data_IF_832209302599
#
_entry.id   IF_832209302599
#
_cell.length_a   1.000
_cell.length_b   1.000
_cell.length_c   1.000
_cell.angle_alpha   90.00
_cell.angle_beta   90.00
_cell.angle_gamma   90.00
#
_symmetry.space_group_name_H-M   'P 1'
#
loop_
_entity.id
_entity.type
_entity.pdbx_description
1 polymer ?
#
# COMPACT_ATOMS: atom_id res chain seq x y z
N UNK A 1 -2.25 18.66 -9.03
CA UNK A 1 -2.71 19.28 -8.02
C UNK A 1 -2.70 18.35 -6.70
N UNK A 2 -2.38 18.96 -5.79
CA UNK A 2 -2.33 18.59 -4.37
C UNK A 2 -3.04 19.54 -3.08
N UNK A 3 -3.80 18.39 -2.03
CA UNK A 3 -3.75 19.41 -0.94
C UNK A 3 -3.11 19.98 -0.12
N UNK A 4 -2.03 20.15 -0.10
CA UNK A 4 -0.90 20.75 0.38
C UNK A 4 -0.53 21.71 -0.15
N UNK A 5 -0.82 22.83 0.51
CA UNK A 5 -0.18 23.92 -0.57
C UNK A 5 0.99 24.54 -0.49
N UNK A 6 2.29 23.42 0.69
CA UNK A 6 3.37 24.34 0.78
C UNK A 6 4.12 23.07 0.23
N UNK A 7 4.10 22.39 -0.92
CA UNK A 7 5.26 21.77 -1.53
C UNK A 7 5.52 22.54 -2.58
N UNK A 8 6.49 21.67 -3.02
CA UNK A 8 7.02 21.95 -4.32
C UNK A 8 6.21 21.93 -5.52
N UNK A 9 5.30 20.93 -5.27
CA UNK A 9 4.54 20.49 -6.82
C UNK A 9 3.47 21.45 -6.87
N UNK A 10 3.44 22.31 -6.01
CA UNK A 10 2.08 23.68 -5.80
C UNK A 10 2.39 24.83 -6.12
N UNK A 11 4.09 24.83 -6.61
CA UNK A 11 4.74 25.83 -7.23
C UNK A 11 4.01 26.38 -8.83
N UNK A 12 3.70 27.81 -8.20
CA UNK A 12 3.00 27.81 -9.95
C UNK A 12 4.04 28.03 -11.39
N UNK A 13 5.05 27.80 -10.92
CA UNK A 13 5.87 27.59 -12.21
C UNK A 13 6.48 26.24 -12.24
N UNK A 14 5.49 25.03 -12.13
CA UNK A 14 6.35 23.74 -11.88
C UNK A 14 4.80 23.10 -12.99
N UNK A 15 3.85 23.84 -13.18
CA UNK A 15 3.12 23.17 -14.05
C UNK A 15 2.27 24.38 -14.67
N UNK A 16 1.17 24.17 -15.75
CA UNK A 16 0.76 24.99 -16.68
C UNK A 16 -0.47 25.73 -15.87
N UNK A 17 -1.22 24.52 -14.69
CA UNK A 17 -2.36 24.95 -13.97
C UNK A 17 -1.79 23.76 -13.19
N UNK A 18 -2.19 24.58 -11.43
CA UNK A 18 -2.27 24.27 -10.14
C UNK A 18 -3.29 24.26 -9.77
N UNK A 19 -3.51 23.14 -8.80
CA UNK A 19 -5.10 23.04 -7.73
C UNK A 19 -4.34 22.59 -6.84
N UNK A 20 -5.13 23.50 -6.05
CA UNK A 20 -4.75 23.32 -4.43
C UNK A 20 -6.03 22.55 -4.34
N UNK A 21 -6.33 21.55 -3.69
CA UNK A 21 -8.16 21.10 -3.40
C UNK A 21 -7.64 19.93 -2.95
N UNK A 22 -8.59 19.28 -2.11
CA UNK A 22 -8.94 17.70 -1.77
C UNK A 22 -8.93 16.81 -2.71
N UNK A 23 -7.86 15.74 -2.54
CA UNK A 23 -7.61 14.50 -3.77
C UNK A 23 -8.71 13.75 -3.42
N UNK A 24 -9.76 13.86 -4.27
CA UNK A 24 -11.37 13.42 -3.80
C UNK A 24 -11.70 13.13 -5.67
N UNK A 25 -12.09 12.11 -5.83
CA UNK A 25 -12.12 11.84 -7.13
C UNK A 25 -13.38 12.68 -7.58
N UNK A 26 -14.53 13.22 -7.07
CA UNK A 26 -15.23 14.47 -7.47
C UNK A 26 -14.41 15.74 -7.98
N UNK A 27 -13.55 15.95 -7.22
CA UNK A 27 -12.56 17.18 -7.12
C UNK A 27 -11.99 17.14 -8.62
N UNK A 28 -11.27 16.09 -8.95
CA UNK A 28 -10.41 16.04 -9.58
C UNK A 28 -11.06 14.97 -10.75
N UNK A 29 -12.55 15.04 -10.95
CA UNK A 29 -13.52 14.73 -11.88
C UNK A 29 -13.84 16.09 -12.76
N UNK A 30 -13.81 17.31 -11.72
CA UNK A 30 -14.14 18.25 -12.11
C UNK A 30 -12.97 19.32 -13.30
N UNK A 31 -11.44 19.15 -12.51
CA UNK A 31 -10.48 19.15 -12.92
C UNK A 31 -9.95 18.64 -14.65
N UNK A 32 -10.66 17.31 -14.73
CA UNK A 32 -10.80 16.80 -15.82
C UNK A 32 -11.41 17.56 -16.64
N UNK A 33 -12.07 17.31 -16.09
CA UNK A 33 -13.24 18.25 -17.06
C UNK A 33 -13.08 19.52 -18.04
N UNK A 34 -12.55 20.36 -17.19
CA UNK A 34 -12.08 21.45 -16.93
C UNK A 34 -10.63 21.65 -18.00
N UNK A 35 -9.75 20.79 -17.62
CA UNK A 35 -8.17 21.09 -18.35
C UNK A 35 -8.00 19.82 -19.64
N UNK A 36 -9.17 18.86 -19.61
CA UNK A 36 -8.96 17.22 -20.66
C UNK A 36 -7.67 17.08 -20.51
N UNK A 37 -6.95 16.44 -19.61
CA UNK A 37 -5.73 15.96 -19.63
C UNK A 37 -5.72 14.87 -20.63
N UNK A 38 -4.57 14.83 -21.59
CA UNK A 38 -4.57 13.20 -22.31
C UNK A 38 -4.15 11.40 -21.11
N UNK A 39 -3.95 12.27 -20.38
CA UNK A 39 -3.32 11.17 -19.05
C UNK A 39 -3.23 11.79 -17.50
N UNK A 40 -3.33 10.74 -16.94
CA UNK A 40 -3.51 10.57 -15.53
C UNK A 40 -2.31 9.72 -14.82
N UNK A 41 -1.40 10.57 -13.91
CA UNK A 41 -0.26 9.81 -13.30
C UNK A 41 -0.57 9.95 -11.32
N UNK A 42 -1.37 8.28 -11.41
CA UNK A 42 -1.55 8.51 -10.12
C UNK A 42 -0.35 7.78 -9.07
N UNK A 43 0.97 6.74 -9.27
CA UNK A 43 1.73 6.49 -8.77
C UNK A 43 2.88 7.44 -8.12
N UNK A 44 2.71 8.76 -8.26
CA UNK A 44 3.71 9.83 -7.53
C UNK A 44 2.72 10.34 -6.32
N UNK A 45 1.81 10.01 -6.34
CA UNK A 45 0.86 10.83 -5.07
C UNK A 45 0.93 9.90 -4.07
N UNK A 46 1.22 8.82 -3.49
CA UNK A 46 0.97 7.77 -2.91
C UNK A 46 -0.38 7.02 -2.80
N UNK A 47 -1.06 6.15 -1.59
CA UNK A 47 -2.18 5.75 -1.71
C UNK A 47 -3.36 6.69 -1.47
N UNK A 48 -3.37 8.01 -1.42
CA UNK A 48 -4.53 8.79 -1.93
C UNK A 48 -4.81 9.10 -3.51
N UNK A 49 -3.44 9.18 -3.89
CA UNK A 49 -4.09 9.07 -5.44
C UNK A 49 -4.19 8.04 -6.15
N UNK A 50 -3.99 6.80 -5.39
CA UNK A 50 -3.77 5.40 -5.62
C UNK A 50 -5.61 5.27 -5.88
N UNK A 51 -6.20 5.43 -4.77
CA UNK A 51 -7.64 5.38 -4.35
C UNK A 51 -8.04 6.22 -5.07
N UNK A 52 -7.85 7.28 -5.67
CA UNK A 52 -8.59 8.14 -6.10
C UNK A 52 -8.56 8.04 -7.38
N UNK A 53 -7.94 7.64 -8.16
CA UNK A 53 -7.44 7.01 -9.38
C UNK A 53 -8.71 5.63 -9.84
N UNK A 54 -8.39 4.79 -8.76
CA UNK A 54 -9.36 3.58 -8.81
C UNK A 54 -10.93 4.23 -8.85
N UNK A 55 -11.30 5.18 -7.85
CA UNK A 55 -12.82 5.63 -8.24
C UNK A 55 -12.87 6.81 -9.32
N UNK A 56 -11.87 7.36 -10.40
CA UNK A 56 -12.24 8.03 -11.21
C UNK A 56 -12.59 6.71 -12.51
N UNK A 57 -11.83 6.04 -12.42
CA UNK A 57 -11.91 4.42 -12.99
C UNK A 57 -13.55 3.87 -12.83
N UNK A 58 -13.54 3.62 -11.83
CA UNK A 58 -15.32 3.01 -11.43
C UNK A 58 -16.48 3.79 -11.80
N UNK A 59 -15.91 5.04 -11.38
CA UNK A 59 -16.90 5.81 -12.02
C UNK A 59 -17.34 6.61 -13.52
N UNK A 60 -16.42 6.12 -14.65
CA UNK A 60 -16.30 6.17 -15.77
C UNK A 60 -15.80 7.16 -16.48
N UNK A 61 -15.16 8.41 -15.24
CA UNK A 61 -14.41 10.02 -15.39
C UNK A 61 -13.69 9.27 -16.56
N UNK A 62 -12.34 8.63 -16.50
CA UNK A 62 -11.43 8.90 -17.42
C UNK A 62 -12.25 8.09 -19.14
N UNK A 63 -12.77 7.02 -19.18
CA UNK A 63 -13.64 6.97 -20.24
C UNK A 63 -14.00 7.84 -20.83
N UNK A 64 -15.40 8.64 -20.24
CA UNK A 64 -16.03 9.88 -20.37
C UNK A 64 -15.12 10.56 -21.21
N UNK A 65 -13.85 11.39 -20.50
CA UNK A 65 -13.33 12.24 -21.07
C UNK A 65 -11.97 12.09 -21.50
N UNK A 66 -11.56 10.38 -22.38
CA UNK A 66 -10.89 9.80 -23.11
C UNK A 66 -9.19 9.74 -22.51
N UNK A 67 -8.90 9.94 -20.91
CA UNK A 67 -7.71 9.96 -19.78
C UNK A 67 -7.25 8.77 -19.74
N UNK A 68 -6.30 8.64 -20.35
CA UNK A 68 -5.09 7.50 -20.09
C UNK A 68 -4.66 7.43 -18.80
N UNK A 69 -4.62 6.46 -17.93
CA UNK A 69 -4.05 5.82 -16.83
C UNK A 69 -2.68 5.55 -16.87
N UNK A 70 -1.53 6.26 -16.90
CA UNK A 70 -0.17 5.93 -16.90
C UNK A 70 0.47 5.45 -15.78
N UNK A 71 1.84 5.21 -15.94
CA UNK A 71 2.58 4.28 -14.34
C UNK A 71 2.27 3.13 -14.40
N UNK A 72 0.64 3.25 -13.70
CA UNK A 72 0.01 1.80 -13.51
C UNK A 72 -1.59 2.15 -13.74
N UNK A 73 -2.32 0.84 -14.62
CA UNK A 73 -3.69 0.96 -14.87
C UNK A 73 -4.32 0.13 -13.76
N UNK A 74 -5.44 0.40 -13.89
CA UNK A 74 -6.29 0.67 -12.79
C UNK A 74 -6.19 -1.24 -12.26
N UNK A 75 -6.11 -1.97 -12.95
CA UNK A 75 -6.37 -3.33 -12.49
C UNK A 75 -4.75 -3.98 -11.67
N UNK A 76 -3.42 -3.42 -12.74
CA UNK A 76 -2.45 -3.21 -11.74
C UNK A 76 -2.72 -2.68 -10.17
N UNK A 77 -3.08 -1.09 -10.19
CA UNK A 77 -2.97 -1.22 -8.65
C UNK A 77 -3.98 -1.81 -7.93
N UNK A 78 -5.43 -2.19 -8.03
CA UNK A 78 -5.80 -2.88 -7.07
C UNK A 78 -5.48 -4.45 -7.20
N UNK A 79 -4.86 -4.96 -8.19
CA UNK A 79 -4.14 -6.15 -7.46
C UNK A 79 -3.00 -5.93 -6.75
N UNK A 80 -2.46 -5.20 -6.60
CA UNK A 80 -0.97 -4.49 -5.74
C UNK A 80 -1.55 -4.52 -4.29
N UNK A 81 -3.09 -3.68 -4.13
CA UNK A 81 -3.22 -3.15 -3.19
C UNK A 81 -4.31 -4.28 -2.54
N UNK A 82 -5.07 -5.19 -3.22
CA UNK A 82 -5.60 -6.31 -2.50
C UNK A 82 -4.92 -7.63 -2.27
N UNK A 83 -4.81 -7.33 -0.97
CA UNK A 83 -3.67 -8.60 -0.26
C UNK A 83 -4.05 -10.10 -0.52
N UNK A 84 -5.19 -10.76 -1.15
CA UNK A 84 -5.44 -11.71 -2.12
C UNK A 84 -5.14 -11.82 -3.00
N UNK A 85 -5.81 -11.09 -4.07
CA UNK A 85 -4.99 -10.88 -5.41
C UNK A 85 -3.79 -10.42 -5.68
N UNK A 86 -2.57 -9.88 -4.93
CA UNK A 86 -1.18 -10.22 -4.81
C UNK A 86 -0.72 -11.59 -4.35
N UNK A 87 -1.03 -11.98 -3.53
CA UNK A 87 -1.05 -13.31 -3.05
C UNK A 87 -1.09 -14.12 -4.14
N UNK A 88 -1.95 -14.25 -4.85
CA UNK A 88 -2.60 -15.14 -5.66
C UNK A 88 -1.73 -14.88 -7.55
N UNK A 89 -1.48 -14.03 -7.41
CA UNK A 89 -0.42 -13.53 -8.13
C UNK A 89 1.20 -13.97 -7.96
N UNK A 90 1.58 -13.48 -7.08
CA UNK A 90 3.12 -13.82 -6.61
C UNK A 90 3.38 -15.26 -6.50
N UNK A 91 2.04 -16.11 -6.33
CA UNK A 91 2.39 -17.39 -5.74
C UNK A 91 2.19 -18.04 -7.60
N UNK A 92 1.59 -17.43 -8.80
CA UNK A 92 1.42 -17.84 -10.04
C UNK A 92 2.70 -17.83 -10.73
N UNK A 93 3.60 -16.89 -10.40
CA UNK A 93 5.33 -16.64 -10.47
C UNK A 93 6.09 -17.41 -10.09
N UNK A 94 5.27 -18.14 -9.24
CA UNK A 94 6.55 -18.96 -8.01
C UNK A 94 7.26 -18.24 -7.02
N UNK A 95 6.58 -17.04 -6.54
CA UNK A 95 7.34 -16.10 -5.67
C UNK A 95 5.78 -16.44 -3.88
N UNK A 96 7.01 -16.42 -3.32
CA UNK A 96 6.13 -16.50 -1.65
C UNK A 96 5.59 -15.08 -0.98
N UNK A 97 4.88 -15.53 -0.27
CA UNK A 97 4.46 -14.05 0.82
C UNK A 97 4.36 -14.63 1.83
N UNK A 98 4.45 -13.72 2.93
CA UNK A 98 4.00 -13.65 4.37
C UNK A 98 3.00 -14.38 4.80
N UNK A 99 3.04 -15.33 5.18
CA UNK A 99 1.52 -16.30 5.98
C UNK A 99 1.18 -15.06 6.73
N UNK A 100 -0.26 -14.72 6.16
CA UNK A 100 -0.88 -13.85 7.02
C UNK A 100 -2.77 -15.19 6.85
N UNK A 101 -3.37 -14.60 7.93
CA UNK A 101 -4.66 -15.12 8.83
C UNK A 101 -5.57 -14.06 9.22
N UNK A 102 -6.56 -14.34 9.29
CA UNK A 102 -7.64 -13.06 9.53
C UNK A 102 -8.62 -14.48 11.17
N UNK A 103 -8.76 -13.29 11.92
CA UNK A 103 -9.22 -14.30 13.39
C UNK A 103 -10.16 -13.21 13.67
N UNK A 104 -11.15 -14.00 14.12
CA UNK A 104 -12.37 -13.53 14.92
C UNK A 104 -12.85 -13.45 16.55
N UNK A 105 -11.88 -14.06 17.04
CA UNK A 105 -11.80 -14.69 18.20
C UNK A 105 -10.31 -15.25 18.87
N UNK A 106 -10.06 -15.24 20.07
CA UNK A 106 -8.68 -15.64 20.32
C UNK A 106 -8.04 -17.09 20.38
N UNK A 107 -9.50 -18.10 20.10
CA UNK A 107 -9.06 -19.48 19.43
C UNK A 107 -8.96 -19.58 18.26
N UNK A 108 -9.28 -18.70 17.19
CA UNK A 108 -9.01 -18.78 15.77
C UNK A 108 -7.79 -18.12 15.44
N UNK A 109 -7.10 -16.83 16.63
CA UNK A 109 -6.11 -16.17 16.67
C UNK A 109 -5.09 -17.36 17.28
N UNK A 110 -5.17 -17.99 18.21
CA UNK A 110 -4.30 -19.26 18.59
C UNK A 110 -3.88 -20.58 17.08
N UNK A 111 -4.86 -20.61 16.83
CA UNK A 111 -5.17 -21.80 15.73
C UNK A 111 -3.84 -21.26 14.72
N UNK A 112 -4.04 -20.05 14.19
CA UNK A 112 -3.04 -19.33 12.96
C UNK A 112 -1.60 -18.86 13.71
N UNK A 113 -1.60 -18.64 15.11
CA UNK A 113 -0.14 -18.77 15.66
C UNK A 113 0.67 -20.15 15.86
N UNK A 114 -0.19 -21.41 15.63
CA UNK A 114 0.17 -22.35 16.00
C UNK A 114 0.83 -22.82 14.48
N UNK A 115 0.26 -22.34 13.35
CA UNK A 115 0.98 -22.82 12.16
C UNK A 115 2.05 -21.57 11.89
N UNK A 116 2.03 -20.54 12.25
CA UNK A 116 3.15 -19.47 12.01
C UNK A 116 4.54 -19.33 12.68
N UNK A 117 4.46 -19.99 14.49
CA UNK A 117 4.87 -19.55 14.91
C UNK A 117 5.13 -18.48 15.66
N UNK A 118 6.61 -18.05 16.62
CA UNK A 118 6.99 -16.72 16.71
C UNK A 118 7.86 -16.14 16.84
N UNK A 119 7.96 -15.19 16.19
CA UNK A 119 7.44 -13.99 16.25
C UNK A 119 6.19 -13.79 15.26
N UNK A 120 5.29 -12.96 15.82
CA UNK A 120 3.91 -12.60 15.14
C UNK A 120 3.62 -11.50 14.82
N UNK A 121 3.39 -10.70 13.93
CA UNK A 121 2.43 -9.18 13.93
C UNK A 121 0.49 -9.07 14.22
N UNK A 122 0.53 -8.48 15.04
CA UNK A 122 -1.23 -8.47 14.77
C UNK A 122 -1.35 -7.10 14.70
N UNK A 123 -2.16 -6.58 14.22
CA UNK A 123 -3.12 -5.78 13.46
C UNK A 123 -4.68 -5.89 13.55
N UNK A 124 -5.64 -5.05 14.52
CA UNK A 124 -7.02 -4.91 14.69
C UNK A 124 -7.11 -4.20 13.18
N UNK A 125 -8.28 -4.54 12.54
CA UNK A 125 -8.83 -4.15 11.42
C UNK A 125 -9.72 -3.11 11.82
N UNK A 126 -9.38 -2.07 10.86
CA UNK A 126 -9.92 -0.16 11.21
C UNK A 126 -9.51 0.07 12.55
N UNK A 127 -8.74 0.16 12.63
CA UNK A 127 -7.73 0.82 13.96
C UNK A 127 -7.33 1.97 13.56
N UNK A 128 -7.43 3.37 13.93
CA UNK A 128 -6.38 4.27 13.95
C UNK A 128 -5.24 4.36 14.08
N UNK A 129 -4.02 4.68 13.69
CA UNK A 129 -2.49 4.81 13.92
C UNK A 129 -1.70 3.24 14.46
N UNK A 130 -2.67 2.43 14.35
CA UNK A 130 -1.86 0.90 15.15
C UNK A 130 -2.09 0.37 16.13
N UNK A 131 -3.24 1.09 16.69
CA UNK A 131 -3.99 1.43 18.00
C UNK A 131 -4.38 0.00 18.45
N UNK A 132 -3.72 -0.96 19.10
CA UNK A 132 -4.35 -2.47 20.02
C UNK A 132 -3.46 -3.08 19.07
N UNK A 133 -2.25 -3.12 18.16
CA UNK A 133 -1.71 -3.72 17.26
C UNK A 133 -0.42 -4.22 18.27
N UNK A 134 0.31 -5.22 17.27
CA UNK A 134 1.62 -5.18 17.81
C UNK A 134 2.40 -6.02 17.69
N UNK A 135 3.76 -6.76 18.04
CA UNK A 135 4.78 -8.03 18.20
C UNK A 135 4.54 -8.59 19.08
N UNK A 136 3.93 -9.94 18.90
CA UNK A 136 4.06 -10.75 19.77
C UNK A 136 4.97 -12.12 19.81
N UNK A 137 6.31 -12.37 20.75
CA UNK A 137 7.43 -12.62 20.65
C UNK A 137 7.35 -14.41 21.06
N UNK A 138 6.21 -14.50 22.01
CA UNK A 138 5.81 -15.24 22.85
C UNK A 138 4.38 -15.83 22.51
N UNK A 139 3.95 -16.62 23.54
CA UNK A 139 2.09 -17.42 23.42
C UNK A 139 1.50 -16.28 24.38
N UNK A 140 2.21 -15.90 25.67
CA UNK A 140 1.61 -15.25 26.82
C UNK A 140 1.25 -13.34 25.45
N UNK A 141 2.13 -13.14 25.93
CA UNK A 141 2.40 -11.75 25.04
C UNK A 141 0.96 -11.65 23.74
N UNK A 142 1.12 -12.83 22.72
CA UNK A 142 0.21 -12.89 21.81
C UNK A 142 -1.32 -12.98 22.52
N UNK A 143 -1.43 -13.62 23.81
CA UNK A 143 -2.75 -13.88 24.26
C UNK A 143 -3.17 -12.29 24.27
N UNK A 144 -2.70 -11.52 25.23
CA UNK A 144 -2.72 -10.01 25.80
C UNK A 144 -2.95 -9.34 24.61
N UNK A 145 -2.04 -9.19 23.71
CA UNK A 145 -2.18 -8.06 22.53
C UNK A 145 -3.49 -8.56 21.88
N UNK A 146 -3.56 -9.72 21.30
CA UNK A 146 -4.74 -10.03 20.78
C UNK A 146 -6.11 -10.11 21.40
N UNK A 147 -6.58 -10.28 22.57
CA UNK A 147 -7.78 -9.63 23.39
C UNK A 147 -8.02 -8.17 23.47
N UNK A 148 -6.66 -7.48 23.25
CA UNK A 148 -6.83 -6.14 23.44
C UNK A 148 -7.51 -5.45 21.87
N UNK A 149 -6.79 -6.53 21.03
CA UNK A 149 -7.19 -6.15 19.76
C UNK A 149 -8.52 -6.49 19.67
N UNK A 150 -8.75 -7.15 19.52
CA UNK A 150 -10.50 -7.40 19.36
C UNK A 150 -11.33 -6.75 20.70
N UNK A 151 -11.18 -6.41 21.37
CA UNK A 151 -11.80 -5.35 22.45
C UNK A 151 -11.80 -3.99 21.25
N UNK A 152 -10.90 -3.52 20.45
CA UNK A 152 -10.70 -2.50 20.09
C UNK A 152 -10.90 -2.26 18.63
N UNK A 153 -11.33 -3.28 17.98
CA UNK A 153 -11.63 -3.67 16.66
C UNK A 153 -13.09 -3.47 16.30
N UNK A 154 -13.73 -2.39 15.57
CA UNK A 154 -15.29 -2.16 15.51
C UNK A 154 -15.52 -2.98 14.73
N UNK A 155 -15.04 -4.27 13.98
CA UNK A 155 -15.31 -5.41 13.47
C UNK A 155 -14.81 -6.87 13.95
N UNK A 156 -14.61 -7.09 15.03
CA UNK A 156 -14.02 -7.59 16.02
C UNK A 156 -12.88 -8.83 15.12
N UNK A 157 -12.14 -8.19 14.31
CA UNK A 157 -11.52 -8.58 13.20
C UNK A 157 -10.29 -7.96 13.66
N UNK A 158 -8.78 -9.41 13.85
CA UNK A 158 -7.67 -9.09 13.77
C UNK A 158 -7.10 -10.34 12.51
N UNK A 159 -5.85 -9.13 11.97
CA UNK A 159 -4.91 -9.46 11.10
C UNK A 159 -3.93 -10.28 12.01
N UNK A 160 -3.22 -11.19 11.60
CA UNK A 160 -1.96 -11.86 12.14
C UNK A 160 -0.97 -12.37 11.04
N UNK A 161 -0.30 -11.82 10.88
CA UNK A 161 1.13 -12.20 9.87
C UNK A 161 2.23 -12.27 10.71
N UNK A 162 2.46 -13.21 9.81
CA UNK A 162 4.28 -13.93 10.24
C UNK A 162 5.20 -13.03 10.34
N UNK A 163 6.33 -12.69 10.86
CA UNK A 163 7.27 -11.58 11.79
C UNK A 163 8.41 -12.21 10.24
N UNK A 164 8.36 -11.15 9.89
CA UNK A 164 10.36 -11.57 8.95
C UNK A 164 10.86 -10.49 9.53
N UNK A 165 11.16 -10.21 11.45
CA UNK A 165 12.19 -9.09 11.76
C UNK A 165 13.53 -10.37 11.67
N UNK A 166 14.57 -9.86 11.66
CA UNK A 166 15.52 -10.34 11.30
C UNK A 166 16.27 -10.59 9.17
N UNK A 167 15.19 -10.54 9.00
CA UNK A 167 15.00 -10.20 7.39
C UNK A 167 16.05 -9.13 6.80
N UNK A 168 16.79 -9.16 5.89
CA UNK A 168 16.82 -8.32 4.82
C UNK A 168 15.72 -7.76 3.87
N UNK A 169 15.25 -6.18 3.81
CA UNK A 169 14.42 -5.61 3.18
C UNK A 169 14.96 -4.97 1.85
N UNK A 170 14.86 -5.35 0.52
CA UNK A 170 15.38 -4.88 -0.70
C UNK A 170 14.09 -4.10 -1.21
N UNK A 171 14.28 -3.16 -1.92
CA UNK A 171 13.63 -2.74 -3.16
C UNK A 171 13.77 -2.23 -4.10
N UNK A 172 13.09 -2.74 -5.38
CA UNK A 172 13.47 -2.40 -6.88
C UNK A 172 12.54 -1.05 -7.54
N UNK A 173 13.15 0.00 -8.05
CA UNK A 173 12.24 0.68 -8.59
C UNK A 173 12.76 0.12 -10.34
N UNK A 174 11.36 -0.14 -10.92
CA UNK A 174 11.27 -0.79 -12.13
C UNK A 174 10.40 -0.10 -12.62
N UNK A 175 11.41 0.03 -14.20
CA UNK A 175 10.10 0.75 -15.44
C UNK A 175 10.21 0.33 -16.56
N UNK A 176 8.48 0.27 -16.85
CA UNK A 176 8.43 -1.07 -18.24
C UNK A 176 7.09 0.14 -19.14
N UNK A 177 7.27 0.15 -20.02
CA UNK A 177 7.58 0.91 -21.65
C UNK A 177 5.75 0.46 -22.10
N UNK A 178 5.36 0.85 -22.88
CA UNK A 178 4.12 0.46 -23.42
C UNK A 178 4.49 -0.57 -24.51
N UNK A 179 5.80 -0.98 -24.81
CA UNK A 179 6.68 -1.93 -25.95
C UNK A 179 6.65 -2.98 -25.24
N UNK A 180 6.45 -3.01 -23.53
CA UNK A 180 6.65 -3.92 -22.76
C UNK A 180 8.43 -4.65 -22.64
N UNK A 181 8.80 -3.01 -22.59
CA UNK A 181 10.74 -3.21 -22.29
C UNK A 181 10.62 -3.05 -20.66
N UNK A 182 11.61 -4.32 -20.15
CA UNK A 182 11.53 -3.47 -18.55
C UNK A 182 12.52 -3.55 -18.11
N UNK A 183 12.95 -2.08 -17.71
CA UNK A 183 14.04 -1.85 -16.57
C UNK A 183 14.33 -1.89 -15.32
N UNK A 184 14.98 -2.52 -14.67
CA UNK A 184 15.21 -2.04 -13.26
C UNK A 184 16.70 -1.11 -13.23
N UNK A 185 16.22 0.30 -12.57
CA UNK A 185 16.59 1.37 -12.39
C UNK A 185 17.49 1.56 -11.47
N UNK A 186 17.67 0.85 -10.25
CA UNK A 186 18.27 0.72 -9.30
C UNK A 186 17.84 -0.33 -8.22
N UNK A 187 18.40 -0.93 -7.67
CA UNK A 187 18.11 -1.95 -6.29
C UNK A 187 18.60 -1.03 -5.11
N UNK A 188 17.67 -1.05 -3.76
CA UNK A 188 17.63 -0.14 -2.82
C UNK A 188 17.70 -1.20 -1.96
N UNK A 189 18.42 -1.30 -0.75
CA UNK A 189 18.53 -1.90 0.53
C UNK A 189 18.60 -0.63 1.59
N UNK A 190 17.19 -1.74 2.62
CA UNK A 190 16.97 -0.64 3.75
C UNK A 190 17.85 -1.41 4.81
N UNK A 191 18.52 -0.43 5.83
CA UNK A 191 19.25 -1.10 6.24
C UNK A 191 18.52 -0.96 7.65
N UNK A 192 17.82 -0.64 8.28
CA UNK A 192 16.37 -0.39 9.34
C UNK A 192 15.84 -1.43 9.60
N UNK A 193 15.88 -2.32 10.48
CA UNK A 193 14.88 -3.76 10.60
C UNK A 193 14.12 -3.73 10.23
N UNK A 194 13.19 -4.86 9.36
CA UNK A 194 12.05 -5.16 8.98
C UNK A 194 10.56 -4.75 9.46
N UNK A 195 9.97 -4.25 9.17
CA UNK A 195 8.97 -3.63 9.87
C UNK A 195 8.98 -1.71 9.97
N UNK A 196 10.16 -0.91 9.41
CA UNK A 196 10.44 0.25 9.39
C UNK A 196 9.89 0.73 8.27
N UNK A 197 9.33 1.77 8.45
CA UNK A 197 8.88 2.30 7.13
C UNK A 197 9.57 2.86 6.21
N UNK A 198 10.07 2.26 4.98
CA UNK A 198 11.19 2.46 4.00
C UNK A 198 11.39 4.29 4.04
N UNK A 199 10.13 5.08 3.91
CA UNK A 199 10.40 6.04 4.25
C UNK A 199 11.29 6.93 5.07
N UNK A 200 11.20 6.38 5.96
CA UNK A 200 11.88 6.52 7.29
C UNK A 200 13.42 5.91 7.82
N UNK A 201 13.38 4.82 6.99
CA UNK A 201 14.77 4.02 6.52
C UNK A 201 15.27 4.68 6.33
N UNK A 202 17.19 3.90 6.85
CA UNK A 202 18.56 4.60 6.21
C UNK A 202 18.37 3.72 5.07
N UNK A 203 18.77 3.99 4.07
CA UNK A 203 18.64 2.96 2.47
C UNK A 203 20.11 3.22 1.83
N UNK A 204 20.63 2.39 1.20
CA UNK A 204 21.42 2.76 -0.02
C UNK A 204 21.01 2.19 -0.99
N UNK A 205 21.69 2.64 -2.49
CA UNK A 205 21.45 2.32 -3.79
C UNK A 205 22.49 0.52 -3.84
N UNK A 206 22.17 -0.42 -4.32
CA UNK A 206 22.96 -1.10 -4.51
C UNK A 206 23.60 -1.42 -5.96
N UNK A 207 24.58 -1.28 -6.57
CA UNK A 207 25.25 -1.28 -7.76
C UNK A 207 25.97 -2.56 -7.80
N UNK A 208 25.14 -3.59 -7.97
CA UNK A 208 25.63 -4.76 -8.14
C UNK A 208 24.93 -5.47 -9.35
#
# INVERSE_FOLDING_TARGET
>A
MNSNPATIMTDPTMADATYIEPVHWQTVAKIIEKERPDALLPTMGGQTALNCALDLSKHGILIKYNVEMIGANANSIDKAEDRERFDIAMRKIGLTTPNSGVAHSLEEANQIADRFGFPCIIRPSFTMGGSGGGIAYNREEFGIICRRGLDLSPTDELLIDESLIGWKEFEMEVMRDCNDNCIIVCAIENFDPMGIHTGDSITAVSYT
#
